data_IF_120039861975
#
_entry.id   IF_120039861975
#
_cell.length_a   1.000
_cell.length_b   1.000
_cell.length_c   1.000
_cell.angle_alpha   90.00
_cell.angle_beta   90.00
_cell.angle_gamma   90.00
#
_symmetry.space_group_name_H-M   'P 1'
#
loop_
_entity.id
_entity.type
_entity.pdbx_description
1 polymer ?
#
# COMPACT_ATOMS: atom_id res chain seq x y z
N UNK A 1 54.69 -22.52 47.39
CA UNK A 1 54.63 -21.27 46.78
C UNK A 1 54.21 -21.40 45.29
N UNK A 2 54.99 -22.04 44.72
CA UNK A 2 54.91 -22.27 43.22
C UNK A 2 53.98 -22.72 42.49
N UNK A 3 53.22 -23.35 43.29
CA UNK A 3 51.80 -24.45 43.32
C UNK A 3 50.98 -23.78 43.49
N UNK A 4 51.02 -22.70 44.37
CA UNK A 4 49.80 -21.54 44.54
C UNK A 4 49.75 -20.61 44.08
N UNK A 5 50.78 -19.69 43.32
CA UNK A 5 50.63 -19.06 42.08
C UNK A 5 50.30 -19.80 40.75
N UNK A 6 50.59 -20.81 40.91
CA UNK A 6 50.18 -21.54 39.64
C UNK A 6 48.58 -22.07 39.41
N UNK A 7 48.19 -22.19 40.56
CA UNK A 7 46.38 -22.49 41.18
C UNK A 7 46.00 -21.43 40.97
N UNK A 8 46.79 -20.16 40.89
CA UNK A 8 46.05 -18.80 41.10
C UNK A 8 46.03 -18.10 39.29
N UNK A 9 46.86 -18.85 38.96
CA UNK A 9 47.00 -18.81 37.55
C UNK A 9 45.79 -19.20 36.62
N UNK A 10 45.73 -20.59 36.43
CA UNK A 10 45.04 -21.48 36.61
C UNK A 10 43.53 -21.40 37.12
N UNK A 11 43.16 -20.81 37.82
CA UNK A 11 42.25 -19.83 38.03
C UNK A 11 41.67 -18.63 38.00
N UNK A 12 42.43 -18.09 37.54
CA UNK A 12 42.46 -16.68 36.38
C UNK A 12 41.78 -17.09 35.30
N UNK A 13 42.80 -18.00 34.24
CA UNK A 13 42.26 -18.41 33.17
C UNK A 13 41.12 -19.40 32.88
N UNK A 14 40.94 -19.50 33.92
CA UNK A 14 39.15 -20.54 33.61
C UNK A 14 38.06 -19.31 33.82
N UNK A 15 38.27 -18.71 34.86
CA UNK A 15 37.04 -17.65 35.29
C UNK A 15 37.27 -16.78 33.96
N UNK A 16 38.55 -16.20 33.26
CA UNK A 16 38.53 -15.59 31.79
C UNK A 16 37.60 -16.32 31.25
N UNK A 17 37.91 -17.61 30.58
CA UNK A 17 37.52 -18.42 29.91
C UNK A 17 35.62 -18.52 29.94
N UNK A 18 35.12 -18.51 30.75
CA UNK A 18 33.73 -18.44 31.78
C UNK A 18 33.07 -16.65 31.36
N UNK A 19 34.07 -16.00 31.59
CA UNK A 19 33.43 -14.71 30.94
C UNK A 19 33.35 -14.65 29.60
N UNK A 20 34.55 -15.09 28.67
CA UNK A 20 34.51 -14.99 26.93
C UNK A 20 32.95 -15.68 27.46
N UNK A 21 33.22 -17.31 26.98
CA UNK A 21 32.01 -17.88 26.68
C UNK A 21 30.51 -17.05 27.54
N UNK A 22 30.25 -16.68 28.62
CA UNK A 22 29.41 -15.96 28.41
C UNK A 22 29.00 -14.85 27.93
N UNK A 23 30.05 -14.08 27.71
CA UNK A 23 30.01 -12.75 26.56
C UNK A 23 29.24 -13.18 25.42
N UNK A 24 30.22 -14.28 24.89
CA UNK A 24 29.57 -14.53 23.20
C UNK A 24 28.22 -15.55 23.34
N UNK A 25 27.72 -15.79 24.26
CA UNK A 25 26.59 -16.96 24.43
C UNK A 25 25.58 -15.35 24.18
N UNK A 26 25.68 -14.28 25.29
CA UNK A 26 25.43 -13.50 25.48
C UNK A 26 25.31 -12.68 23.83
N UNK A 27 26.01 -12.02 23.81
CA UNK A 27 26.17 -11.58 21.82
C UNK A 27 25.28 -12.52 21.20
N UNK A 28 25.28 -13.51 21.10
CA UNK A 28 24.51 -14.61 19.96
C UNK A 28 23.07 -14.09 20.61
N UNK A 29 22.18 -14.50 21.53
CA UNK A 29 21.18 -13.86 22.02
C UNK A 29 20.61 -12.72 21.69
N UNK A 30 21.51 -11.73 21.55
CA UNK A 30 21.23 -10.36 21.37
C UNK A 30 21.15 -9.97 19.38
N UNK A 31 21.91 -10.35 19.19
CA UNK A 31 22.22 -11.02 17.47
C UNK A 31 21.31 -11.53 17.17
N UNK A 32 20.54 -12.84 17.41
CA UNK A 32 19.56 -13.28 17.28
C UNK A 32 17.78 -12.81 17.59
N UNK A 33 17.66 -12.33 19.06
CA UNK A 33 16.69 -11.62 19.03
C UNK A 33 17.20 -10.02 18.43
N UNK A 34 17.56 -9.31 18.30
CA UNK A 34 17.99 -8.05 16.77
C UNK A 34 17.36 -8.52 15.15
N UNK A 35 17.74 -9.81 15.11
CA UNK A 35 17.05 -9.79 13.66
C UNK A 35 15.66 -10.83 13.88
N UNK A 36 15.27 -11.66 14.46
CA UNK A 36 14.02 -11.74 14.76
C UNK A 36 13.14 -10.30 14.69
N UNK A 37 13.21 -9.53 15.71
CA UNK A 37 12.84 -8.45 15.90
C UNK A 37 12.78 -7.54 14.42
N UNK A 38 13.93 -7.36 13.64
CA UNK A 38 13.95 -7.01 12.28
C UNK A 38 12.92 -7.13 11.33
N UNK A 39 13.22 -9.00 11.01
CA UNK A 39 12.19 -9.91 10.46
C UNK A 39 10.76 -9.25 10.86
N UNK A 40 10.69 -9.17 11.97
CA UNK A 40 9.16 -9.19 12.66
C UNK A 40 8.39 -7.74 12.09
N UNK A 41 9.29 -6.67 11.95
CA UNK A 41 9.20 -5.38 11.71
C UNK A 41 9.47 -5.27 10.16
N UNK A 42 9.93 -6.15 9.32
CA UNK A 42 9.39 -6.25 7.87
C UNK A 42 8.46 -6.63 7.28
N UNK A 43 7.89 -7.99 8.27
CA UNK A 43 6.49 -8.49 7.48
C UNK A 43 5.58 -7.26 8.65
N UNK A 44 5.61 -7.02 9.57
CA UNK A 44 4.52 -5.88 9.72
C UNK A 44 4.58 -4.91 8.51
N UNK A 45 5.73 -3.97 8.26
CA UNK A 45 5.57 -3.30 7.19
C UNK A 45 5.08 -3.94 5.41
N UNK A 46 5.35 -4.90 5.46
CA UNK A 46 4.69 -5.22 4.13
C UNK A 46 3.08 -5.62 4.43
N UNK A 47 3.19 -6.24 5.20
CA UNK A 47 1.34 -6.39 5.76
C UNK A 47 1.04 -5.19 5.59
N UNK A 48 1.32 -3.83 6.21
CA UNK A 48 0.43 -2.79 6.24
C UNK A 48 0.74 -1.88 4.97
N UNK A 49 1.87 -2.04 4.22
CA UNK A 49 1.43 -1.68 2.67
C UNK A 49 0.89 -2.86 1.35
N UNK A 50 0.93 -3.71 1.81
CA UNK A 50 -0.30 -4.40 1.24
C UNK A 50 -1.60 -4.15 1.61
N UNK A 51 -1.89 -3.85 2.58
CA UNK A 51 -3.36 -3.56 2.99
C UNK A 51 -3.28 -2.03 2.46
N UNK A 52 -2.31 -0.85 2.59
CA UNK A 52 -2.49 0.18 1.81
C UNK A 52 -2.57 0.43 0.34
N UNK A 53 -2.07 -0.50 -0.49
CA UNK A 53 -2.28 -1.12 -1.57
C UNK A 53 -4.05 -1.21 -1.86
N UNK A 54 -4.15 -2.35 -1.13
CA UNK A 54 -5.70 -2.83 -1.36
C UNK A 54 -6.86 -1.66 -1.18
N UNK A 55 -6.47 -0.65 -0.14
CA UNK A 55 -7.11 0.37 0.13
C UNK A 55 -7.50 1.65 -1.02
N UNK A 56 -5.79 1.84 -1.75
CA UNK A 56 -6.03 2.79 -3.04
C UNK A 56 -6.43 2.18 -3.98
N UNK A 57 -6.30 1.02 -4.22
CA UNK A 57 -7.37 -0.30 -5.50
C UNK A 57 -8.52 0.11 -5.18
N UNK A 58 -9.04 0.13 -4.02
CA UNK A 58 -10.95 -0.09 -3.61
C UNK A 58 -11.50 1.73 -3.66
N UNK A 59 -10.45 2.10 -3.10
CA UNK A 59 -10.60 3.93 -3.76
C UNK A 59 -10.76 4.28 -5.24
N UNK A 60 -9.43 4.26 -5.68
CA UNK A 60 -9.76 3.98 -6.99
C UNK A 60 -11.35 3.59 -8.02
N UNK A 61 -11.25 2.49 -7.88
CA UNK A 61 -12.40 1.52 -8.19
C UNK A 61 -13.63 2.29 -7.96
N UNK A 62 -13.68 2.75 -6.91
CA UNK A 62 -15.05 3.90 -6.58
C UNK A 62 -14.95 5.01 -6.80
N UNK A 63 -14.05 6.12 -7.34
CA UNK A 63 -14.11 6.96 -7.97
C UNK A 63 -14.19 6.57 -9.49
N UNK A 64 -13.48 5.70 -10.06
CA UNK A 64 -13.82 5.42 -11.02
C UNK A 64 -15.32 4.76 -11.39
N UNK A 65 -15.91 3.71 -10.73
CA UNK A 65 -17.45 3.92 -11.08
C UNK A 65 -18.12 5.08 -11.03
N UNK A 66 -17.64 6.18 -9.79
CA UNK A 66 -18.88 7.04 -9.80
C UNK A 66 -18.05 8.30 -11.08
N UNK A 67 -17.08 8.00 -11.35
CA UNK A 67 -16.87 8.86 -12.94
C UNK A 67 -17.58 8.28 -14.14
N UNK A 68 -17.72 7.01 -14.26
CA UNK A 68 -18.69 6.71 -15.26
C UNK A 68 -20.25 6.93 -15.02
N UNK A 69 -20.53 6.99 -14.21
CA UNK A 69 -21.96 7.23 -13.65
C UNK A 69 -22.33 8.35 -13.85
N UNK A 70 -21.34 9.56 -13.47
CA UNK A 70 -21.44 10.56 -13.91
C UNK A 70 -21.39 11.51 -15.38
N UNK A 71 -20.31 10.11 -16.47
CA UNK A 71 -20.47 10.51 -17.55
C UNK A 71 -21.52 9.92 -18.30
N UNK A 72 -21.95 8.82 -18.13
CA UNK A 72 -23.53 8.69 -17.95
C UNK A 72 -24.33 9.63 -18.32
N UNK A 73 -24.70 9.90 -17.08
CA UNK A 73 -25.47 10.81 -17.18
C UNK A 73 -25.98 12.21 -17.56
N UNK A 74 -24.09 12.04 -17.62
CA UNK A 74 -23.75 13.76 -19.14
C UNK A 74 -24.21 13.55 -20.39
N UNK A 75 -23.76 11.86 -20.56
CA UNK A 75 -24.16 11.67 -22.30
C UNK A 75 -25.88 11.30 -22.28
N UNK A 76 -26.78 10.88 -21.55
CA UNK A 76 -28.10 10.93 -21.39
C UNK A 76 -28.73 12.61 -21.76
N UNK A 77 -27.60 13.22 -20.63
CA UNK A 77 -28.74 14.55 -21.23
C UNK A 77 -28.34 15.42 -21.98
N UNK A 78 -27.36 15.15 -22.50
CA UNK A 78 -26.66 16.03 -24.10
C UNK A 78 -27.76 15.08 -25.24
N UNK A 79 -27.84 13.73 -24.83
CA UNK A 79 -28.71 12.87 -25.87
C UNK A 79 -30.02 13.30 -26.15
N UNK A 80 -30.51 13.85 -24.70
CA UNK A 80 -31.70 14.61 -24.85
C UNK A 80 -31.63 15.77 -25.65
N UNK A 81 -30.77 16.88 -25.25
CA UNK A 81 -30.59 18.13 -25.80
C UNK A 81 -30.52 18.20 -27.87
N UNK A 82 -29.68 17.04 -27.62
CA UNK A 82 -29.46 16.95 -29.24
C UNK A 82 -31.15 16.16 -29.90
N UNK A 83 -31.44 15.98 -28.89
CA UNK A 83 -32.92 14.99 -29.43
C UNK A 83 -33.42 15.75 -29.47
N UNK A 84 -34.06 17.13 -28.39
CA UNK A 84 -34.75 17.97 -28.33
C UNK A 84 -34.49 18.93 -29.71
N UNK A 85 -32.87 19.53 -29.80
CA UNK A 85 -32.60 20.37 -30.87
C UNK A 85 -33.13 19.57 -32.11
N UNK A 86 -32.90 18.82 -32.28
CA UNK A 86 -33.04 18.08 -33.75
C UNK A 86 -34.88 18.03 -34.06
N UNK A 87 -35.73 17.91 -33.13
CA UNK A 87 -37.20 17.89 -33.09
C UNK A 87 -37.29 19.28 -33.75
N UNK A 88 -36.80 20.00 -32.87
CA UNK A 88 -37.13 21.75 -33.17
C UNK A 88 -36.74 22.32 -34.65
N UNK A 89 -35.24 21.67 -35.14
CA UNK A 89 -34.77 21.82 -36.36
C UNK A 89 -35.39 21.74 -37.25
N UNK A 90 -36.43 19.89 -37.00
CA UNK A 90 -37.23 19.50 -38.55
C UNK A 90 -38.50 19.98 -38.34
N UNK A 91 -38.98 20.87 -37.09
CA UNK A 91 -40.20 21.02 -37.29
C UNK A 91 -40.02 22.77 -38.09
N UNK A 92 -39.42 23.28 -37.91
CA UNK A 92 -38.80 24.71 -38.75
C UNK A 92 -38.29 24.17 -39.78
N UNK A 93 -38.03 23.07 -40.57
CA UNK A 93 -37.52 23.03 -41.88
C UNK A 93 -38.74 22.52 -42.33
N UNK A 94 -39.82 21.97 -41.81
CA UNK A 94 -41.07 21.42 -42.20
C UNK A 94 -41.89 22.69 -42.46
N UNK A 95 -41.48 23.83 -41.35
CA UNK A 95 -42.52 25.12 -41.98
C UNK A 95 -42.00 25.91 -42.81
N UNK A 96 -40.76 25.58 -43.27
CA UNK A 96 -40.09 26.44 -44.27
C UNK A 96 -40.24 25.94 -45.58
N UNK A 97 -40.22 24.81 -45.81
CA UNK A 97 -40.42 24.23 -46.72
C UNK A 97 -42.55 24.35 -47.20
N UNK A 98 -43.38 24.46 -46.35
CA UNK A 98 -44.72 24.87 -46.39
C UNK A 98 -45.14 26.16 -46.63
N UNK A 99 -44.10 27.11 -46.18
CA UNK A 99 -44.18 28.30 -46.19
C UNK A 99 -43.84 28.51 -48.03
N UNK A 100 -42.71 28.11 -48.43
CA UNK A 100 -42.44 27.83 -49.65
C UNK A 100 -43.11 27.61 -51.00
N UNK A 101 -44.05 26.48 -50.34
CA UNK A 101 -44.61 26.18 -51.15
C UNK A 101 -46.55 26.48 -52.01
N UNK A 102 -46.47 26.75 -50.59
CA UNK A 102 -47.88 27.68 -50.45
C UNK A 102 -47.59 28.87 -50.39
#
# INVERSE_FOLDING_TARGET
MASEMLSKVLDAENSDREAQKAAHEQAQITVDAAVEAGEGAVARKMAEAAKRAEEIIESAREQARANEEKARRAAEERKREVLAAAETHRADAIKAVMETVI
#
